data_IF_197445359224
#
_entry.id   IF_197445359224
#
_cell.length_a   1.000
_cell.length_b   1.000
_cell.length_c   1.000
_cell.angle_alpha   90.00
_cell.angle_beta   90.00
_cell.angle_gamma   90.00
#
_symmetry.space_group_name_H-M   'P 1'
#
loop_
_entity.id
_entity.type
_entity.pdbx_description
1 polymer ?
#
# COMPACT_ATOMS: atom_id res chain seq x y z
N UNK A 1 -8.04 -28.59 -12.75
CA UNK A 1 -7.26 -28.17 -11.75
C UNK A 1 -7.38 -26.22 -12.11
N UNK A 2 -7.67 -25.87 -10.49
CA UNK A 2 -7.30 -24.41 -10.80
C UNK A 2 -5.98 -24.19 -10.34
N UNK A 3 -5.58 -23.72 -11.16
CA UNK A 3 -4.50 -22.29 -11.26
C UNK A 3 -3.97 -21.69 -9.45
N UNK A 4 -2.65 -23.21 -8.83
CA UNK A 4 -2.49 -22.23 -8.21
C UNK A 4 -1.95 -20.53 -8.19
N UNK A 5 -3.02 -19.90 -7.20
CA UNK A 5 -2.01 -18.49 -6.87
C UNK A 5 -0.52 -18.34 -6.50
N UNK A 6 0.33 -18.08 -6.89
CA UNK A 6 1.54 -17.51 -6.23
C UNK A 6 1.42 -16.34 -5.91
N UNK A 7 1.84 -15.56 -4.48
CA UNK A 7 1.78 -14.93 -3.67
C UNK A 7 3.09 -13.98 -3.64
N UNK A 8 3.14 -12.94 -3.62
CA UNK A 8 4.88 -12.28 -3.52
C UNK A 8 4.79 -11.23 -2.78
N UNK A 9 5.24 -11.02 -1.68
CA UNK A 9 5.48 -9.35 -1.17
C UNK A 9 6.47 -8.72 -1.66
N UNK A 10 6.56 -7.22 -2.15
CA UNK A 10 7.44 -7.08 -2.52
C UNK A 10 7.86 -5.09 -2.17
N UNK A 11 8.54 -4.47 -1.71
CA UNK A 11 8.90 -3.08 -1.26
C UNK A 11 10.47 -2.83 -1.56
N UNK A 12 10.78 -1.31 -1.24
CA UNK A 12 11.90 -0.71 -1.68
C UNK A 12 11.81 0.35 -1.01
N UNK A 13 13.39 0.92 -1.10
CA UNK A 13 13.92 2.40 -0.81
C UNK A 13 13.48 2.35 0.47
N UNK A 14 13.00 1.78 1.68
CA UNK A 14 13.44 1.57 3.15
C UNK A 14 14.21 2.48 3.33
N UNK A 15 15.55 2.79 3.13
CA UNK A 15 16.39 3.97 3.58
C UNK A 15 16.56 3.30 5.01
N UNK A 16 17.55 2.02 5.50
CA UNK A 16 17.40 1.73 6.86
C UNK A 16 19.05 2.27 7.46
N UNK A 17 19.63 2.66 6.58
CA UNK A 17 20.64 3.57 7.21
C UNK A 17 20.89 4.80 7.64
N UNK A 18 19.34 5.30 7.75
CA UNK A 18 18.56 6.72 8.34
C UNK A 18 17.80 6.01 9.81
N UNK A 19 17.63 4.66 9.51
CA UNK A 19 16.28 4.15 10.88
C UNK A 19 17.41 3.27 11.27
N UNK A 20 18.50 2.98 11.77
CA UNK A 20 19.61 1.80 12.68
C UNK A 20 19.15 0.52 12.35
N UNK A 21 18.73 -0.04 11.01
CA UNK A 21 18.14 -1.31 10.67
C UNK A 21 17.12 -1.63 11.42
N UNK A 22 16.08 -1.12 12.06
CA UNK A 22 15.31 -1.34 13.42
C UNK A 22 13.92 -2.02 12.45
N UNK A 23 14.00 -1.99 10.80
CA UNK A 23 12.65 -2.18 10.47
C UNK A 23 12.28 -3.98 10.37
N UNK A 24 11.07 -3.99 10.35
CA UNK A 24 10.46 -5.16 10.22
C UNK A 24 9.17 -5.37 9.43
N UNK A 25 8.73 -6.33 9.14
CA UNK A 25 7.57 -6.58 7.73
C UNK A 25 6.91 -7.61 8.60
N UNK A 26 5.75 -7.70 8.19
CA UNK A 26 4.87 -8.89 8.35
C UNK A 26 4.90 -9.37 7.36
N UNK A 27 4.67 -10.79 7.24
CA UNK A 27 4.67 -11.77 6.36
C UNK A 27 3.42 -11.51 5.52
N UNK A 28 3.46 -11.57 4.24
CA UNK A 28 2.21 -11.49 3.51
C UNK A 28 2.05 -12.23 2.08
N UNK A 29 2.96 -12.86 2.20
CA UNK A 29 3.75 -14.17 1.11
C UNK A 29 4.78 -15.11 1.48
N UNK A 30 4.48 -15.90 1.06
CA UNK A 30 5.88 -16.74 1.53
C UNK A 30 7.42 -16.02 0.74
N UNK A 31 7.21 -15.18 -0.13
CA UNK A 31 8.72 -14.72 -0.92
C UNK A 31 8.48 -13.64 -0.49
N UNK A 32 9.25 -12.68 -0.04
CA UNK A 32 9.49 -11.12 -0.38
C UNK A 32 10.79 -10.52 -1.22
N UNK A 33 10.37 -9.79 -1.70
CA UNK A 33 11.35 -9.01 -2.68
C UNK A 33 11.66 -7.31 -1.92
N UNK A 34 12.89 -7.70 -2.07
CA UNK A 34 13.46 -5.79 -1.25
C UNK A 34 14.34 -5.80 -2.67
N UNK A 35 13.65 -4.35 -3.13
CA UNK A 35 14.00 -3.99 -4.76
C UNK A 35 14.82 -2.75 -4.75
N UNK A 36 15.62 -2.88 -4.08
CA UNK A 36 16.95 -2.02 -3.99
C UNK A 36 16.75 -0.52 -2.70
N UNK A 37 17.76 0.03 -2.24
CA UNK A 37 17.75 0.97 -1.48
C UNK A 37 16.97 1.11 -0.15
N UNK A 38 17.44 0.01 0.29
CA UNK A 38 16.83 -0.87 1.80
C UNK A 38 18.29 -0.62 2.53
N UNK A 39 19.04 -0.44 2.40
CA UNK A 39 20.36 0.01 3.50
C UNK A 39 21.62 0.13 2.74
N UNK A 40 22.51 0.64 3.51
CA UNK A 40 24.23 0.39 2.73
C UNK A 40 24.62 -1.18 2.88
N UNK A 41 25.50 -1.30 1.92
CA UNK A 41 26.37 -3.29 2.27
C UNK A 41 27.33 -2.12 3.00
N UNK A 42 28.01 -1.19 3.21
CA UNK A 42 29.55 -1.02 3.78
C UNK A 42 28.55 -1.27 5.41
N UNK A 43 27.54 -0.43 6.17
CA UNK A 43 26.76 -0.98 7.42
C UNK A 43 26.80 -2.46 7.79
N UNK A 44 27.89 -3.33 7.19
CA UNK A 44 27.73 -4.96 6.66
C UNK A 44 26.78 -5.37 7.99
N UNK A 45 27.53 -5.38 9.63
CA UNK A 45 26.63 -6.12 10.67
C UNK A 45 25.39 -5.73 11.01
N UNK A 46 24.60 -4.29 10.64
CA UNK A 46 23.48 -3.88 10.93
C UNK A 46 22.55 -4.35 9.48
N UNK A 47 22.99 -3.87 8.05
CA UNK A 47 22.23 -4.76 7.05
C UNK A 47 22.52 -6.11 7.38
N UNK A 48 23.20 -6.89 7.73
CA UNK A 48 23.02 -8.73 8.09
C UNK A 48 21.84 -8.32 9.18
N UNK A 49 22.21 -8.08 9.95
CA UNK A 49 20.99 -8.22 11.34
C UNK A 49 19.42 -8.02 10.58
N UNK A 50 19.18 -7.33 10.14
CA UNK A 50 18.20 -7.01 9.18
C UNK A 50 17.68 -8.01 8.18
N UNK A 51 18.53 -8.33 7.24
CA UNK A 51 18.23 -9.57 6.56
C UNK A 51 17.88 -10.48 6.89
N UNK A 52 18.95 -11.19 8.14
CA UNK A 52 18.39 -12.29 9.08
C UNK A 52 17.37 -12.40 9.50
N UNK A 53 16.70 -11.40 10.40
CA UNK A 53 15.66 -10.94 10.45
C UNK A 53 14.11 -11.39 9.60
N UNK A 54 14.34 -10.64 8.33
CA UNK A 54 13.43 -11.37 7.42
C UNK A 54 13.66 -12.25 7.17
N UNK A 55 15.16 -12.70 6.60
CA UNK A 55 14.81 -14.66 6.36
C UNK A 55 14.22 -15.57 7.48
N UNK A 56 14.50 -15.13 9.07
CA UNK A 56 13.65 -15.83 9.94
C UNK A 56 12.28 -15.90 9.68
N UNK A 57 11.43 -14.76 8.83
CA UNK A 57 10.34 -14.71 8.54
C UNK A 57 9.80 -15.34 7.48
N UNK A 58 10.44 -15.12 6.34
CA UNK A 58 9.91 -15.52 5.18
C UNK A 58 11.03 -17.14 4.10
N UNK A 59 10.29 -17.75 4.11
CA UNK A 59 10.76 -18.66 3.14
C UNK A 59 11.99 -18.39 2.10
N UNK A 60 11.64 -17.35 1.38
CA UNK A 60 12.46 -16.61 0.80
C UNK A 60 12.61 -15.19 0.31
N UNK A 61 13.93 -15.09 0.59
CA UNK A 61 14.21 -13.38 0.60
C UNK A 61 14.56 -13.01 -0.91
N UNK A 62 14.28 -12.27 -1.54
CA UNK A 62 15.06 -12.09 -3.06
C UNK A 62 15.45 -10.44 -2.61
N UNK A 63 16.68 -10.27 -2.45
CA UNK A 63 17.41 -8.47 -2.78
C UNK A 63 18.36 -8.25 -4.05
N UNK A 64 17.74 -7.37 -4.50
CA UNK A 64 18.06 -6.53 -5.43
C UNK A 64 18.58 -5.40 -5.08
N UNK A 65 19.93 -4.89 -5.35
CA UNK A 65 20.76 -3.39 -4.76
C UNK A 65 20.14 -2.11 -5.54
N UNK A 66 19.86 -0.96 -5.14
CA UNK A 66 20.04 0.30 -5.88
C UNK A 66 21.06 0.98 -5.41
N UNK A 67 21.18 2.42 -5.56
CA UNK A 67 22.51 2.88 -5.34
C UNK A 67 22.84 2.67 -4.39
N UNK A 68 22.07 3.02 -3.08
CA UNK A 68 22.39 3.06 -1.91
C UNK A 68 23.04 2.18 -1.16
N UNK A 69 22.97 1.09 -1.34
CA UNK A 69 23.63 -0.28 -1.12
C UNK A 69 24.99 0.07 -1.55
N UNK A 70 25.34 0.88 -1.96
CA UNK A 70 26.98 1.11 -2.56
C UNK A 70 27.35 2.33 -2.20
N UNK A 71 26.24 2.90 -1.37
CA UNK A 71 27.19 4.15 -0.70
C UNK A 71 28.75 4.41 -0.10
N UNK A 72 29.29 4.74 0.06
CA UNK A 72 30.61 5.19 0.78
C UNK A 72 31.19 3.51 0.75
N UNK A 73 31.16 2.99 -0.78
CA UNK A 73 32.25 1.33 -0.62
C UNK A 73 32.08 1.95 -2.26
N UNK A 74 33.10 0.60 -3.09
CA UNK A 74 33.28 0.81 -4.39
C UNK A 74 31.81 -0.25 -4.58
N UNK A 75 31.98 -0.67 -6.31
CA UNK A 75 30.59 -1.10 -6.34
C UNK A 75 31.25 -2.79 -6.02
N UNK A 76 32.19 -3.07 -6.52
CA UNK A 76 33.46 -4.42 -6.72
C UNK A 76 32.97 -4.82 -4.94
N UNK A 77 33.53 -4.01 -4.13
CA UNK A 77 33.22 -4.56 -2.81
C UNK A 77 31.69 -4.42 -1.71
N UNK A 78 30.72 -3.75 -2.66
CA UNK A 78 29.69 -3.91 -2.44
C UNK A 78 28.83 -5.04 -2.76
N UNK A 79 29.35 -5.69 -4.16
CA UNK A 79 28.79 -6.85 -4.37
C UNK A 79 29.70 -8.09 -3.66
N UNK A 80 30.93 -7.88 -3.03
CA UNK A 80 31.53 -8.80 -2.72
C UNK A 80 30.77 -8.72 -1.00
N UNK A 81 30.33 -7.79 -0.58
CA UNK A 81 29.32 -7.73 0.85
C UNK A 81 28.17 -9.06 0.50
N UNK A 82 27.39 -8.43 -0.14
CA UNK A 82 26.27 -8.96 -1.35
C UNK A 82 26.61 -10.62 -1.00
N UNK A 83 27.57 -11.51 -1.67
CA UNK A 83 27.80 -12.54 -1.92
C UNK A 83 28.38 -13.33 -0.51
N UNK A 84 29.03 -12.18 0.35
CA UNK A 84 28.92 -12.69 1.89
C UNK A 84 27.43 -13.00 2.59
N UNK A 85 26.43 -12.00 2.22
CA UNK A 85 25.46 -11.79 3.42
C UNK A 85 24.75 -13.44 2.65
N UNK A 86 24.95 -14.00 1.39
CA UNK A 86 24.12 -14.69 1.02
C UNK A 86 24.49 -16.01 1.51
N UNK A 87 25.10 -16.24 1.45
CA UNK A 87 26.63 -17.10 2.23
C UNK A 87 26.05 -17.42 3.62
N UNK A 88 26.08 -16.32 4.37
CA UNK A 88 25.66 -16.31 6.05
C UNK A 88 24.68 -17.29 6.72
N UNK A 89 25.28 -17.65 7.27
CA UNK A 89 24.47 -19.07 8.21
C UNK A 89 22.91 -18.27 8.41
N UNK A 90 23.17 -17.23 9.13
CA UNK A 90 22.27 -16.54 9.78
C UNK A 90 20.92 -15.95 8.96
N UNK A 91 21.12 -16.26 7.73
CA UNK A 91 19.61 -16.50 6.31
C UNK A 91 19.25 -17.22 6.00
N UNK A 92 19.60 -18.62 6.97
CA UNK A 92 18.92 -20.17 6.56
C UNK A 92 19.01 -20.21 5.05
N UNK A 93 20.24 -19.49 4.18
CA UNK A 93 19.84 -20.55 2.98
C UNK A 93 18.55 -20.08 2.25
N UNK A 94 17.81 -19.02 2.81
CA UNK A 94 16.76 -17.90 2.31
C UNK A 94 16.83 -17.06 1.34
N UNK A 95 17.81 -16.35 1.35
CA UNK A 95 18.87 -15.24 1.27
C UNK A 95 18.94 -15.02 -0.79
N UNK A 96 18.25 -14.45 -1.04
CA UNK A 96 18.86 -14.59 -2.71
C UNK A 96 19.02 -13.35 -3.60
N UNK A 97 20.81 -12.71 -3.73
CA UNK A 97 20.68 -11.44 -4.48
C UNK A 97 20.62 -11.89 -5.70
N UNK A 98 20.11 -10.98 -6.11
CA UNK A 98 20.05 -10.70 -7.66
C UNK A 98 20.25 -9.30 -8.52
N UNK A 99 21.70 -10.28 -9.09
CA UNK A 99 22.24 -9.13 -10.27
C UNK A 99 22.53 -9.68 -11.50
N UNK A 100 21.65 -9.49 -12.40
CA UNK A 100 21.64 -10.30 -13.39
C UNK A 100 21.39 -11.77 -13.19
N UNK A 101 20.58 -12.44 -12.35
CA UNK A 101 20.24 -13.37 -12.16
C UNK A 101 18.34 -13.80 -12.06
N UNK A 102 18.32 -15.26 -12.10
CA UNK A 102 16.90 -15.55 -12.26
C UNK A 102 16.59 -16.42 -11.15
N UNK A 103 15.31 -16.73 -10.45
CA UNK A 103 15.25 -17.30 -9.56
C UNK A 103 13.58 -18.02 -9.98
N UNK A 104 13.72 -19.33 -10.04
CA UNK A 104 12.02 -19.79 -10.33
C UNK A 104 11.54 -20.02 -8.89
N UNK A 105 10.25 -19.79 -9.00
CA UNK A 105 9.13 -19.18 -7.59
C UNK A 105 8.56 -20.84 -7.97
N UNK A 106 7.79 -21.03 -9.43
CA UNK A 106 7.25 -22.25 -9.05
C UNK A 106 7.39 -22.55 -10.74
N UNK A 107 6.71 -24.40 -11.05
CA UNK A 107 6.90 -24.65 -12.21
C UNK A 107 6.52 -23.70 -13.35
N UNK A 108 6.18 -22.60 -13.43
CA UNK A 108 5.67 -22.26 -14.73
C UNK A 108 6.08 -20.51 -14.15
N UNK A 109 6.58 -19.89 -12.94
CA UNK A 109 6.71 -18.45 -12.87
C UNK A 109 8.31 -18.82 -12.44
N UNK A 110 8.60 -17.58 -13.17
CA UNK A 110 10.50 -16.97 -13.19
C UNK A 110 10.45 -15.48 -12.66
N UNK A 111 11.07 -15.33 -11.53
CA UNK A 111 12.06 -14.07 -11.70
C UNK A 111 12.90 -13.81 -12.21
N UNK A 112 12.88 -12.26 -13.10
CA UNK A 112 14.48 -12.07 -13.11
C UNK A 112 14.89 -10.38 -12.62
N UNK A 113 15.93 -10.35 -11.94
CA UNK A 113 16.17 -9.44 -11.27
C UNK A 113 18.10 -9.02 -11.60
N UNK A 114 17.62 -7.79 -12.10
CA UNK A 114 18.84 -6.52 -11.61
C UNK A 114 18.71 -5.31 -11.51
N UNK A 115 19.60 -4.53 -10.90
CA UNK A 115 19.69 -2.68 -10.75
C UNK A 115 18.83 -2.50 -11.75
N UNK A 116 19.33 -2.45 -12.97
CA UNK A 116 19.12 -1.63 -14.16
C UNK A 116 19.10 -0.22 -14.33
N UNK A 117 20.56 0.13 -13.99
CA UNK A 117 20.61 1.69 -13.76
C UNK A 117 20.12 2.22 -14.99
N UNK A 118 19.86 3.65 -14.60
CA UNK A 118 19.32 4.91 -15.43
C UNK A 118 20.41 4.63 -16.46
N UNK A 119 20.01 5.65 -17.88
CA UNK A 119 20.59 5.74 -18.66
C UNK A 119 20.64 7.56 -19.16
N UNK A 120 22.18 7.36 -18.63
CA UNK A 120 22.69 9.37 -18.88
C UNK A 120 23.27 9.69 -19.90
N UNK A 121 22.19 10.63 -20.40
CA UNK A 121 22.78 11.27 -21.88
C UNK A 121 23.52 12.60 -21.79
N UNK A 122 24.68 12.54 -22.57
CA UNK A 122 25.33 13.33 -22.14
C UNK A 122 25.05 15.09 -22.20
N UNK A 123 25.66 15.74 -21.21
CA UNK A 123 24.98 16.92 -20.67
C UNK A 123 23.86 16.92 -19.73
N UNK A 124 23.53 16.08 -19.14
CA UNK A 124 22.26 15.60 -17.94
C UNK A 124 23.45 15.05 -16.87
N UNK A 125 23.77 15.79 -15.70
CA UNK A 125 24.98 15.46 -14.83
C UNK A 125 24.39 15.75 -13.70
N UNK A 126 22.92 16.02 -13.08
CA UNK A 126 22.66 15.70 -11.78
C UNK A 126 22.71 14.87 -10.53
N UNK A 127 23.25 13.69 -11.82
CA UNK A 127 23.30 12.21 -10.57
C UNK A 127 24.66 12.62 -10.04
N UNK A 128 25.78 12.94 -10.66
CA UNK A 128 26.62 13.24 -9.90
C UNK A 128 26.96 13.00 -8.60
N UNK A 129 25.84 13.84 -8.08
CA UNK A 129 26.14 14.22 -6.88
C UNK A 129 25.62 12.51 -5.97
N UNK A 130 24.71 11.75 -6.26
CA UNK A 130 24.80 10.25 -5.63
C UNK A 130 25.97 9.61 -6.12
N UNK A 131 26.74 9.69 -7.61
CA UNK A 131 27.60 9.27 -7.71
C UNK A 131 28.74 9.49 -6.94
N UNK A 132 29.16 10.67 -6.07
CA UNK A 132 29.90 11.03 -5.67
C UNK A 132 29.94 10.06 -4.62
N UNK A 133 29.04 9.72 -4.15
CA UNK A 133 28.63 9.08 -2.77
C UNK A 133 29.44 7.37 -3.29
N UNK A 134 29.42 6.73 -4.30
CA UNK A 134 30.00 5.52 -4.67
C UNK A 134 31.22 5.63 -5.18
N UNK A 135 32.14 5.17 -4.19
CA UNK A 135 33.76 5.37 -4.76
C UNK A 135 34.16 4.43 -6.14
N UNK A 136 34.67 5.05 -6.82
CA UNK A 136 35.58 5.40 -8.41
C UNK A 136 34.16 4.63 -9.35
N UNK A 137 32.89 5.69 -8.79
CA UNK A 137 31.43 5.36 -10.04
C UNK A 137 31.99 6.98 -10.56
N UNK A 138 31.59 6.32 -11.99
CA UNK A 138 31.85 7.37 -13.37
C UNK A 138 30.48 7.51 -14.07
N UNK A 139 30.19 8.41 -14.68
CA UNK A 139 28.99 8.43 -15.58
C UNK A 139 28.79 7.01 -16.62
N UNK A 140 30.51 6.49 -17.38
CA UNK A 140 30.71 5.72 -18.42
C UNK A 140 30.31 4.70 -17.29
N UNK A 141 30.61 4.13 -16.77
CA UNK A 141 30.91 3.35 -15.68
C UNK A 141 29.21 2.68 -15.40
N UNK A 142 28.27 3.69 -15.10
CA UNK A 142 27.04 3.56 -14.99
C UNK A 142 25.75 3.32 -16.13
N UNK A 143 26.91 4.04 -17.07
CA UNK A 143 25.49 3.67 -18.39
C UNK A 143 26.36 2.19 -18.87
N UNK A 144 27.22 1.85 -18.57
CA UNK A 144 27.82 0.37 -19.20
C UNK A 144 27.20 -0.96 -18.25
N UNK A 145 27.02 -0.35 -16.56
CA UNK A 145 25.80 -1.55 -16.40
C UNK A 145 24.63 -1.50 -16.66
N UNK A 146 24.55 0.01 -16.98
CA UNK A 146 22.59 0.10 -17.58
C UNK A 146 22.85 -1.31 -18.93
N UNK A 147 23.64 -1.04 -20.05
CA UNK A 147 23.72 -1.66 -20.78
C UNK A 147 23.86 -3.11 -20.47
N UNK A 148 24.93 -3.70 -19.84
CA UNK A 148 24.66 -5.10 -19.16
C UNK A 148 23.50 -5.27 -18.67
N UNK A 149 23.11 -4.68 -17.73
CA UNK A 149 21.96 -5.12 -17.47
C UNK A 149 20.51 -5.49 -18.04
N UNK A 150 20.32 -4.42 -19.60
CA UNK A 150 19.52 -4.77 -20.78
C UNK A 150 19.82 -5.68 -21.51
N UNK A 151 20.84 -6.17 -21.71
CA UNK A 151 21.35 -7.30 -22.79
C UNK A 151 21.36 -8.52 -22.40
N UNK A 152 21.60 -8.45 -20.83
CA UNK A 152 21.67 -9.72 -19.79
C UNK A 152 20.34 -9.68 -19.54
N UNK A 153 18.80 -8.99 -19.63
CA UNK A 153 17.02 -9.07 -19.62
C UNK A 153 16.86 -9.55 -20.94
N UNK A 154 17.36 -8.95 -22.02
CA UNK A 154 16.52 -9.22 -23.59
C UNK A 154 17.24 -10.50 -23.73
N UNK A 155 18.71 -11.42 -23.39
CA UNK A 155 18.67 -12.19 -23.87
C UNK A 155 17.84 -13.71 -22.84
N UNK A 156 17.98 -13.28 -21.51
CA UNK A 156 17.02 -14.33 -21.02
C UNK A 156 15.72 -14.16 -21.36
N UNK A 157 15.22 -13.20 -21.54
CA UNK A 157 13.56 -13.05 -22.43
C UNK A 157 13.62 -13.92 -23.64
N UNK A 158 14.65 -13.54 -24.14
CA UNK A 158 14.40 -14.68 -25.85
C UNK A 158 14.99 -16.04 -25.36
N UNK A 159 15.47 -16.44 -24.62
CA UNK A 159 15.98 -17.88 -23.76
C UNK A 159 14.71 -18.06 -23.27
N UNK A 160 13.80 -17.52 -22.17
CA UNK A 160 12.39 -17.93 -21.81
C UNK A 160 11.52 -18.05 -22.80
N UNK A 161 10.96 -16.87 -23.56
CA UNK A 161 10.06 -17.25 -25.20
C UNK A 161 10.23 -18.44 -25.58
N UNK A 162 11.79 -19.12 -25.84
CA UNK A 162 12.23 -20.25 -27.01
C UNK A 162 11.62 -21.48 -26.15
N UNK A 163 12.52 -21.72 -24.85
CA UNK A 163 12.79 -22.68 -24.37
C UNK A 163 11.72 -23.02 -23.20
N UNK A 164 11.21 -21.95 -22.65
CA UNK A 164 9.96 -22.45 -21.38
C UNK A 164 8.70 -21.23 -22.12
N UNK A 165 7.91 -21.30 -23.20
CA UNK A 165 7.13 -20.55 -23.79
C UNK A 165 5.83 -20.61 -22.83
N UNK A 166 5.45 -20.91 -21.90
CA UNK A 166 4.57 -20.92 -21.21
C UNK A 166 4.78 -20.79 -19.42
N UNK A 167 6.04 -20.32 -19.45
CA UNK A 167 6.43 -19.69 -18.51
C UNK A 167 6.04 -18.13 -18.18
N UNK A 168 5.48 -17.51 -16.93
CA UNK A 168 5.48 -16.59 -16.75
C UNK A 168 6.86 -15.68 -15.84
N UNK A 169 6.85 -14.44 -16.42
CA UNK A 169 8.21 -13.70 -16.35
C UNK A 169 7.76 -12.90 -15.11
N UNK A 170 8.19 -12.46 -14.44
CA UNK A 170 8.40 -11.01 -13.38
C UNK A 170 9.33 -10.03 -13.20
N UNK A 171 9.61 -9.17 -13.87
CA UNK A 171 10.96 -8.85 -13.68
C UNK A 171 11.01 -7.86 -12.66
N UNK A 172 12.15 -7.45 -11.89
CA UNK A 172 12.63 -6.69 -10.86
C UNK A 172 13.28 -5.97 -10.75
N UNK A 173 13.41 -4.75 -11.10
CA UNK A 173 14.51 -3.96 -11.31
C UNK A 173 14.53 -2.60 -9.98
N UNK A 174 15.98 -1.64 -9.37
CA UNK A 174 15.48 -0.69 -8.77
C UNK A 174 15.19 0.15 -9.13
N UNK A 175 15.92 0.93 -10.54
CA UNK A 175 15.54 2.44 -11.45
C UNK A 175 13.95 1.71 -12.57
N UNK A 176 13.89 2.73 -12.68
CA UNK A 176 12.50 2.51 -13.26
C UNK A 176 12.58 2.53 -14.84
N UNK A 177 11.90 1.17 -15.18
CA UNK A 177 12.11 0.95 -17.01
C UNK A 177 11.43 1.67 -18.28
N UNK A 178 10.71 3.08 -17.36
CA UNK A 178 10.27 4.08 -18.71
C UNK A 178 9.61 5.37 -17.68
N UNK A 179 9.68 6.20 -18.58
CA UNK A 179 9.43 7.72 -18.06
C UNK A 179 8.46 8.32 -17.72
N UNK A 180 6.87 7.63 -18.40
CA UNK A 180 5.74 7.61 -18.65
C UNK A 180 5.53 7.28 -16.48
N UNK A 181 4.41 8.06 -15.95
CA UNK A 181 3.56 7.43 -14.89
C UNK A 181 4.44 6.68 -13.86
N UNK A 182 5.63 6.87 -13.72
CA UNK A 182 6.23 5.91 -12.82
C UNK A 182 7.33 6.65 -11.90
N UNK A 183 7.22 8.19 -12.13
CA UNK A 183 7.38 9.15 -11.00
C UNK A 183 6.59 10.42 -10.49
N UNK A 184 6.72 10.50 -9.63
CA UNK A 184 6.16 11.98 -9.13
C UNK A 184 5.85 13.21 -10.58
N UNK A 185 4.99 13.44 -10.75
CA UNK A 185 4.20 14.27 -11.92
C UNK A 185 5.10 15.59 -12.71
N UNK A 186 5.43 16.35 -11.06
CA UNK A 186 6.33 17.32 -11.73
C UNK A 186 8.01 16.77 -12.10
N UNK A 187 8.57 15.78 -11.91
CA UNK A 187 9.29 14.80 -12.46
C UNK A 187 9.15 14.27 -13.70
N UNK A 188 7.88 14.04 -14.09
CA UNK A 188 7.67 13.21 -15.37
C UNK A 188 8.28 13.76 -16.46
N UNK A 189 8.89 13.29 -17.55
CA UNK A 189 9.11 13.79 -18.91
C UNK A 189 10.21 14.53 -18.66
N UNK A 190 11.13 14.82 -17.40
CA UNK A 190 11.96 16.40 -17.74
C UNK A 190 13.64 15.54 -17.20
N UNK A 191 14.51 16.70 -17.29
CA UNK A 191 15.95 16.25 -17.12
C UNK A 191 16.30 15.10 -15.82
N UNK A 192 15.25 15.48 -15.00
CA UNK A 192 15.52 14.93 -13.56
C UNK A 192 15.08 13.84 -13.67
N UNK A 193 14.01 13.24 -14.50
CA UNK A 193 13.50 11.62 -14.50
C UNK A 193 14.59 10.99 -15.14
N UNK A 194 15.40 11.46 -16.49
CA UNK A 194 16.90 11.13 -16.75
C UNK A 194 17.72 10.07 -15.55
N UNK A 195 18.00 10.88 -14.30
CA UNK A 195 18.14 10.31 -13.40
C UNK A 195 17.80 8.99 -12.90
N UNK A 196 16.46 8.60 -12.57
CA UNK A 196 15.91 7.26 -12.40
C UNK A 196 15.03 6.16 -13.02
N UNK A 197 15.18 6.35 -14.67
CA UNK A 197 14.01 5.94 -15.47
C UNK A 197 15.10 5.77 -16.84
N UNK A 198 14.73 4.66 -17.41
CA UNK A 198 15.09 4.68 -18.13
C UNK A 198 14.42 4.02 -20.12
N UNK A 199 14.51 3.85 -20.84
CA UNK A 199 13.87 3.13 -21.89
C UNK A 199 13.94 1.84 -21.97
N UNK A 200 14.19 1.22 -21.46
CA UNK A 200 14.39 -0.38 -21.22
C UNK A 200 13.33 -0.83 -21.13
N UNK A 201 11.89 -0.60 -21.52
CA UNK A 201 10.83 -1.39 -21.62
C UNK A 201 10.25 -1.00 -23.16
N UNK A 202 10.52 0.30 -23.39
CA UNK A 202 10.62 0.19 -24.93
C UNK A 202 11.48 -0.64 -25.87
N UNK A 203 12.69 -0.38 -25.50
CA UNK A 203 13.27 -1.47 -26.07
C UNK A 203 13.20 -2.43 -26.30
N UNK A 204 13.09 -3.58 -24.72
CA UNK A 204 12.59 -4.79 -24.73
C UNK A 204 10.81 -4.92 -25.66
N UNK A 205 10.35 -4.36 -25.93
CA UNK A 205 8.93 -4.35 -26.48
C UNK A 205 9.37 -4.12 -27.89
N UNK A 206 10.11 -3.51 -28.34
CA UNK A 206 10.91 -3.48 -29.97
C UNK A 206 10.85 -4.62 -30.30
N UNK A 207 12.13 -5.25 -29.34
CA UNK A 207 12.51 -6.55 -29.06
C UNK A 207 11.85 -7.75 -28.99
N UNK A 208 10.18 -7.65 -29.56
CA UNK A 208 9.30 -8.65 -28.86
C UNK A 208 9.82 -9.33 -27.94
N UNK A 209 9.91 -8.85 -27.01
CA UNK A 209 10.53 -10.19 -25.81
C UNK A 209 9.73 -10.48 -24.75
N UNK A 210 8.77 -8.95 -24.76
CA UNK A 210 7.99 -8.79 -23.14
C UNK A 210 6.38 -9.83 -23.36
N UNK A 211 6.41 -10.44 -24.21
CA UNK A 211 5.16 -11.37 -24.74
C UNK A 211 4.97 -12.36 -23.05
N UNK A 212 6.10 -12.86 -22.60
CA UNK A 212 5.85 -13.61 -21.32
C UNK A 212 5.69 -12.54 -19.82
N UNK A 213 6.06 -11.84 -20.04
CA UNK A 213 6.48 -10.53 -18.74
C UNK A 213 4.82 -10.37 -18.31
N UNK A 214 4.72 -10.77 -17.01
CA UNK A 214 3.32 -10.09 -16.49
C UNK A 214 3.44 -8.97 -15.66
N UNK A 215 4.48 -8.76 -14.95
CA UNK A 215 4.75 -7.63 -13.91
C UNK A 215 6.06 -7.36 -14.12
N UNK A 216 6.24 -6.02 -13.85
CA UNK A 216 7.39 -5.27 -13.31
C UNK A 216 7.45 -4.59 -12.11
N UNK A 217 8.60 -4.83 -11.04
CA UNK A 217 8.26 -4.13 -10.18
C UNK A 217 9.44 -3.22 -10.29
N UNK A 218 9.55 -2.35 -9.77
CA UNK A 218 10.56 -0.67 -9.86
C UNK A 218 10.06 -0.34 -8.00
N UNK A 219 11.84 0.50 -7.85
CA UNK A 219 11.78 1.64 -6.74
C UNK A 219 12.06 2.39 -7.11
N UNK A 220 13.05 3.26 -6.46
CA UNK A 220 14.02 4.65 -6.90
C UNK A 220 13.10 5.86 -6.85
N UNK A 221 11.87 5.86 -7.94
CA UNK A 221 11.36 7.04 -8.20
C UNK A 221 10.85 8.14 -6.85
N UNK A 222 10.70 7.32 -5.57
CA UNK A 222 10.20 7.41 -4.51
C UNK A 222 8.37 7.89 -4.89
N UNK A 223 7.74 7.02 -5.78
CA UNK A 223 6.54 6.71 -6.17
C UNK A 223 5.93 6.05 -6.38
N UNK A 224 4.62 5.75 -5.76
CA UNK A 224 4.04 4.42 -5.64
C UNK A 224 3.21 4.43 -6.74
N UNK A 225 3.08 3.17 -7.79
CA UNK A 225 2.41 3.02 -8.86
C UNK A 225 1.99 1.41 -8.87
N UNK A 226 0.72 1.63 -9.48
CA UNK A 226 0.28 0.22 -10.12
C UNK A 226 -0.59 0.61 -11.21
N UNK A 227 0.10 0.54 -12.08
CA UNK A 227 -0.64 0.77 -13.54
C UNK A 227 -0.34 -0.27 -14.59
N UNK A 228 -1.24 -0.58 -15.36
CA UNK A 228 -1.27 -1.42 -16.87
C UNK A 228 -0.30 -0.66 -18.04
N UNK A 229 0.24 -1.33 -18.84
CA UNK A 229 0.75 -0.77 -19.93
C UNK A 229 0.75 -2.02 -21.02
N UNK A 230 -0.35 -2.42 -21.62
CA UNK A 230 -0.88 -3.66 -22.65
C UNK A 230 -1.31 -4.76 -21.33
N UNK A 231 -0.15 -5.52 -21.53
CA UNK A 231 -0.67 -7.25 -20.74
C UNK A 231 0.14 -7.25 -19.91
N UNK A 232 1.14 -5.95 -19.53
CA UNK A 232 1.96 -5.87 -18.69
C UNK A 232 1.74 -4.88 -17.20
N UNK A 233 2.07 -5.49 -16.16
CA UNK A 233 1.57 -4.49 -15.07
C UNK A 233 2.84 -4.54 -14.29
N UNK A 234 2.77 -2.65 -14.29
CA UNK A 234 4.32 -1.88 -13.86
C UNK A 234 3.56 -1.88 -12.15
N UNK A 235 4.39 -1.89 -11.34
CA UNK A 235 4.29 -1.73 -10.07
C UNK A 235 5.58 -1.18 -8.74
N UNK A 236 5.24 -0.37 -8.03
CA UNK A 236 6.11 -0.60 -6.66
C UNK A 236 5.60 0.11 -5.71
N UNK A 237 6.51 -0.42 -4.97
CA UNK A 237 6.13 -0.20 -3.10
C UNK A 237 6.91 0.42 -2.48
N UNK A 238 7.93 1.69 -2.72
CA UNK A 238 8.37 2.44 -2.09
C UNK A 238 8.29 3.11 -0.60
N UNK A 239 8.98 2.86 0.27
CA UNK A 239 9.08 3.61 1.99
C UNK A 239 8.96 5.07 1.46
N UNK A 240 9.71 5.45 1.33
CA UNK A 240 10.30 6.83 1.00
C UNK A 240 9.35 7.29 -0.02
N UNK A 241 7.94 7.75 0.05
CA UNK A 241 7.45 7.98 -1.21
C UNK A 241 6.94 9.40 -1.32
N UNK A 242 6.62 10.08 -1.95
CA UNK A 242 6.78 11.47 -2.04
C UNK A 242 5.34 12.08 -2.64
N UNK A 243 4.82 12.47 -1.76
CA UNK A 243 3.28 12.95 -1.50
C UNK A 243 3.18 14.49 -2.07
N UNK A 244 4.70 15.41 -1.49
CA UNK A 244 4.57 16.83 -1.36
C UNK A 244 4.00 17.34 -2.83
N UNK A 245 3.73 18.70 -2.59
CA UNK A 245 2.76 19.63 -4.04
C UNK A 245 1.60 18.63 -4.36
N UNK A 246 1.37 17.81 -4.63
CA UNK A 246 0.28 17.35 -5.29
C UNK A 246 -1.09 17.87 -4.79
N UNK A 247 -1.52 18.68 -6.25
CA UNK A 247 -3.20 19.27 -5.81
C UNK A 247 -3.76 18.05 -5.38
N UNK A 248 -4.98 18.25 -4.82
CA UNK A 248 -6.12 17.50 -4.28
C UNK A 248 -6.41 16.35 -4.68
N UNK A 249 -6.24 16.48 -6.62
CA UNK A 249 -6.78 15.44 -7.71
C UNK A 249 -6.02 14.74 -8.07
N UNK A 250 -4.51 15.29 -8.02
CA UNK A 250 -3.47 14.20 -8.12
C UNK A 250 -3.09 13.25 -7.17
N UNK A 251 -3.53 13.96 -5.98
CA UNK A 251 -3.17 12.77 -4.67
C UNK A 251 -4.53 11.76 -4.51
N UNK A 252 -5.74 12.53 -5.25
CA UNK A 252 -7.12 11.38 -5.13
C UNK A 252 -6.92 10.48 -6.34
N UNK A 253 -6.14 10.66 -7.39
CA UNK A 253 -6.25 9.87 -8.56
C UNK A 253 -4.39 9.13 -8.87
N UNK A 254 -3.55 9.80 -8.34
CA UNK A 254 -2.68 9.26 -8.42
C UNK A 254 -1.37 8.74 -7.52
N UNK A 255 -1.97 9.29 -6.62
CA UNK A 255 -0.81 8.83 -5.49
C UNK A 255 -1.42 7.55 -4.61
N UNK A 256 -0.11 6.72 -4.89
CA UNK A 256 -0.49 5.68 -4.47
C UNK A 256 0.58 5.59 -2.98
N UNK A 257 -0.58 4.84 -1.68
CA UNK A 257 0.13 5.12 -0.53
C UNK A 257 1.33 3.91 -0.23
N UNK A 258 2.48 4.13 0.33
CA UNK A 258 3.26 2.83 0.84
C UNK A 258 2.42 1.65 1.41
N UNK A 259 2.65 0.58 1.49
CA UNK A 259 1.95 -0.41 1.73
C UNK A 259 2.63 -1.65 3.06
N UNK A 260 3.16 -1.37 3.79
CA UNK A 260 4.08 -1.92 4.63
C UNK A 260 3.09 -3.61 5.04
N UNK A 261 2.21 -3.79 5.15
CA UNK A 261 1.17 -4.76 5.37
C UNK A 261 -0.63 -4.53 5.00
N UNK A 262 -1.30 -4.89 4.49
CA UNK A 262 -2.41 -5.31 4.24
C UNK A 262 -3.28 -5.34 5.79
N UNK A 263 -3.53 -4.54 6.49
CA UNK A 263 -4.20 -4.33 8.36
C UNK A 263 -5.54 -3.99 7.62
N UNK A 264 -6.67 -4.73 8.27
CA UNK A 264 -7.56 -4.43 8.04
C UNK A 264 -7.96 -3.89 9.46
N UNK A 265 -8.52 -3.02 9.16
CA UNK A 265 -9.50 -2.30 10.61
C UNK A 265 -10.87 -2.66 10.58
N UNK A 266 -11.36 -3.52 11.52
CA UNK A 266 -12.82 -3.54 11.85
C UNK A 266 -13.69 -2.42 12.66
N UNK A 267 -14.39 -1.71 12.46
CA UNK A 267 -14.66 -0.56 13.78
C UNK A 267 -15.66 -1.46 14.02
N UNK A 268 -16.28 -1.85 15.48
CA UNK A 268 -17.51 -2.54 16.30
C UNK A 268 -18.14 -1.14 16.91
N UNK A 269 -18.98 -0.77 16.27
CA UNK A 269 -19.88 0.66 16.79
C UNK A 269 -20.67 -0.34 17.88
N UNK A 270 -20.52 0.54 19.18
CA UNK A 270 -21.17 0.08 20.74
C UNK A 270 -21.75 1.04 21.15
N UNK A 271 -22.89 0.79 21.89
CA UNK A 271 -23.46 1.82 22.70
C UNK A 271 -22.32 2.32 23.77
N UNK A 272 -22.08 3.63 24.23
CA UNK A 272 -21.19 3.79 24.98
C UNK A 272 -20.93 3.39 26.53
N UNK A 273 -22.21 2.89 27.08
CA UNK A 273 -22.14 2.27 28.52
C UNK A 273 -22.31 0.70 28.65
N UNK A 274 -22.11 0.66 27.13
CA UNK A 274 -21.64 -1.07 26.99
C UNK A 274 -20.23 -1.29 26.44
N UNK A 275 -19.28 -0.40 26.32
CA UNK A 275 -17.78 -0.61 26.06
C UNK A 275 -17.13 -1.53 26.70
N UNK A 276 -17.51 -1.30 28.07
CA UNK A 276 -16.78 -2.50 29.24
C UNK A 276 -17.30 -3.72 29.04
N UNK A 277 -18.93 -3.88 28.91
CA UNK A 277 -19.25 -4.95 28.32
C UNK A 277 -19.00 -5.69 27.20
N UNK A 278 -18.48 -5.27 26.27
CA UNK A 278 -18.23 -5.68 24.79
C UNK A 278 -16.46 -6.03 24.99
N UNK A 279 -16.09 -5.54 25.44
CA UNK A 279 -14.32 -5.45 25.95
C UNK A 279 -14.43 -6.38 26.69
N UNK A 280 -15.02 -6.80 27.69
CA UNK A 280 -15.22 -8.13 28.53
C UNK A 280 -15.38 -9.40 27.71
N UNK A 281 -15.93 -9.30 27.26
CA UNK A 281 -16.78 -10.64 25.99
C UNK A 281 -15.82 -11.12 25.38
N UNK A 282 -15.04 -10.25 24.52
CA UNK A 282 -13.83 -10.41 23.67
C UNK A 282 -12.69 -10.70 24.32
N UNK A 283 -12.48 -9.95 25.53
CA UNK A 283 -11.72 -10.31 26.61
C UNK A 283 -11.65 -12.08 26.85
N UNK A 284 -13.08 -12.43 27.31
CA UNK A 284 -12.82 -13.68 27.33
C UNK A 284 -13.04 -14.63 26.79
N UNK A 285 -12.70 -14.74 25.24
CA UNK A 285 -12.51 -15.24 23.91
C UNK A 285 -10.76 -15.22 23.84
N UNK A 286 -9.73 -15.50 25.11
CA UNK A 286 -8.13 -15.40 24.77
C UNK A 286 -7.97 -16.02 23.62
N UNK A 287 -8.50 -17.13 23.25
CA UNK A 287 -7.86 -18.14 22.15
C UNK A 287 -7.91 -16.82 20.81
N UNK A 288 -9.03 -16.38 20.55
CA UNK A 288 -9.24 -15.71 19.13
C UNK A 288 -8.98 -14.08 18.89
N UNK A 289 -9.37 -13.24 20.37
CA UNK A 289 -9.15 -12.03 20.58
C UNK A 289 -7.48 -11.53 21.67
N UNK A 290 -6.60 -11.40 21.34
CA UNK A 290 -5.68 -10.67 21.65
C UNK A 290 -6.01 -8.87 22.47
N UNK A 291 -6.30 -8.93 23.49
CA UNK A 291 -5.98 -7.26 23.65
C UNK A 291 -5.05 -6.35 23.39
N UNK A 292 -5.00 -5.35 22.90
CA UNK A 292 -3.95 -4.44 23.03
C UNK A 292 -4.20 -3.47 23.69
N UNK A 293 -3.32 -1.97 23.40
CA UNK A 293 -3.63 -0.49 24.68
C UNK A 293 -4.50 0.16 23.60
N UNK A 294 -5.51 0.43 23.78
CA UNK A 294 -6.74 1.35 23.79
C UNK A 294 -5.59 2.55 23.13
N UNK A 295 -6.48 3.56 21.98
CA UNK A 295 -6.33 4.31 21.37
C UNK A 295 -6.09 5.70 21.92
N UNK A 296 -5.12 6.14 22.52
CA UNK A 296 -4.92 7.52 23.52
C UNK A 296 -4.88 8.89 21.54
N UNK A 297 -4.13 8.53 21.08
CA UNK A 297 -3.43 9.33 20.04
C UNK A 297 -3.93 8.52 18.62
N UNK A 298 -5.67 8.87 17.91
CA UNK A 298 -5.96 8.14 16.49
C UNK A 298 -4.92 9.08 15.68
N UNK A 299 -4.84 8.16 14.29
CA UNK A 299 -4.41 9.14 13.24
C UNK A 299 -4.92 10.16 13.01
N UNK A 300 -4.80 11.15 12.11
CA UNK A 300 -5.49 12.36 11.45
C UNK A 300 -6.86 12.15 11.09
N UNK A 301 -7.28 10.84 10.24
CA UNK A 301 -8.32 10.61 9.25
C UNK A 301 -9.43 10.11 10.27
N UNK A 302 -8.85 9.59 11.32
CA UNK A 302 -9.92 8.84 12.07
C UNK A 302 -10.12 9.03 13.64
N UNK A 303 -10.36 10.26 13.64
CA UNK A 303 -9.94 11.16 15.43
C UNK A 303 -11.16 10.31 16.19
N UNK A 304 -12.29 9.88 15.39
CA UNK A 304 -12.87 9.61 16.18
C UNK A 304 -13.13 8.10 17.04
N UNK A 305 -11.66 7.71 16.70
CA UNK A 305 -11.07 6.64 17.02
C UNK A 305 -10.69 6.91 18.66
N UNK A 306 -10.11 8.05 19.11
CA UNK A 306 -9.86 8.28 20.46
C UNK A 306 -10.69 7.57 21.75
N UNK A 307 -9.63 6.83 22.65
CA UNK A 307 -10.53 6.23 23.09
C UNK A 307 -11.30 5.01 23.30
N UNK A 308 -10.79 4.31 21.52
CA UNK A 308 -11.25 2.92 21.20
C UNK A 308 -10.43 2.10 21.66
N UNK A 309 -11.36 0.75 22.09
CA UNK A 309 -10.49 -0.08 22.50
C UNK A 309 -9.78 -1.03 21.47
N UNK A 310 -8.80 -1.76 21.43
CA UNK A 310 -8.42 -1.92 20.59
C UNK A 310 -8.17 -3.57 21.08
N UNK A 311 -8.00 -4.78 19.84
CA UNK A 311 -7.83 -5.90 19.28
C UNK A 311 -7.16 -6.37 18.44
N UNK A 312 -6.13 -7.51 18.04
CA UNK A 312 -6.03 -8.25 17.60
C UNK A 312 -6.85 -9.59 17.31
N UNK A 313 -7.00 -9.70 15.88
CA UNK A 313 -7.91 -11.48 15.89
C UNK A 313 -6.82 -12.51 15.90
N UNK A 314 -6.78 -13.27 16.50
CA UNK A 314 -6.00 -14.29 16.29
C UNK A 314 -6.57 -15.57 15.16
N UNK A 315 -6.18 -15.64 13.79
CA UNK A 315 -6.84 -16.55 13.34
C UNK A 315 -6.35 -18.23 13.39
N UNK A 316 -7.38 -18.74 13.20
CA UNK A 316 -7.47 -20.34 13.45
C UNK A 316 -7.64 -20.96 12.14
N UNK A 317 -8.02 -20.25 10.98
CA UNK A 317 -8.06 -20.98 9.60
C UNK A 317 -7.72 -20.29 8.38
N UNK A 318 -7.36 -21.01 7.46
CA UNK A 318 -6.17 -20.57 6.75
C UNK A 318 -6.74 -20.29 5.37
N UNK A 319 -8.08 -19.34 5.49
CA UNK A 319 -9.25 -19.27 4.55
C UNK A 319 -9.14 -17.72 4.01
N UNK A 320 -8.61 -16.83 4.43
CA UNK A 320 -8.59 -15.37 4.49
C UNK A 320 -7.08 -14.87 4.03
N UNK A 321 -6.99 -14.16 2.62
CA UNK A 321 -5.83 -13.45 2.60
C UNK A 321 -5.60 -12.26 3.15
N UNK A 322 -5.93 -12.33 4.84
CA UNK A 322 -5.72 -11.17 5.46
C UNK A 322 -4.72 -11.37 6.51
N UNK A 323 -4.07 -10.76 7.09
CA UNK A 323 -2.76 -10.83 8.02
C UNK A 323 -2.67 -10.58 9.63
N UNK A 324 -3.61 -9.26 9.53
CA UNK A 324 -3.54 -8.73 10.92
C UNK A 324 -4.77 -8.04 10.63
N UNK A 325 -5.70 -8.81 11.31
CA UNK A 325 -7.02 -8.26 11.56
C UNK A 325 -7.51 -7.61 13.08
N UNK A 326 -7.78 -6.20 12.85
CA UNK A 326 -7.97 -5.75 14.13
C UNK A 326 -9.87 -5.00 14.13
N UNK A 327 -9.88 -5.17 15.59
CA UNK A 327 -11.54 -4.65 16.31
C UNK A 327 -10.89 -3.97 16.47
N UNK A 328 -11.40 -2.71 16.32
CA UNK A 328 -11.31 -1.51 17.27
C UNK A 328 -12.72 -0.99 17.86
N UNK A 329 -13.38 -1.16 19.22
CA UNK A 329 -14.76 -0.85 19.99
C UNK A 329 -14.94 0.42 20.27
N UNK A 330 -14.86 0.99 19.26
CA UNK A 330 -15.85 2.85 19.23
C UNK A 330 -17.07 2.56 19.58
N UNK A 331 -16.90 4.27 20.34
CA UNK A 331 -18.71 4.41 21.21
C UNK A 331 -19.67 5.30 19.83
N UNK A 332 -20.90 4.80 19.70
CA UNK A 332 -21.73 5.60 19.07
C UNK A 332 -21.89 6.69 19.49
N UNK A 333 -21.26 7.40 20.53
CA UNK A 333 -21.10 8.93 21.05
C UNK A 333 -19.44 9.44 19.93
N UNK A 334 -18.85 8.82 19.78
CA UNK A 334 -17.66 9.16 18.99
C UNK A 334 -18.23 9.14 17.33
N UNK A 335 -19.47 8.64 16.81
CA UNK A 335 -19.75 8.95 15.26
C UNK A 335 -21.25 10.11 15.66
N UNK A 336 -21.31 10.55 17.07
CA UNK A 336 -22.28 10.99 17.22
C UNK A 336 -23.75 10.76 16.66
N UNK A 337 -23.58 9.61 16.94
CA UNK A 337 -24.97 8.18 16.91
C UNK A 337 -25.08 7.72 18.78
N UNK A 338 -26.71 7.71 18.31
CA UNK A 338 -27.52 6.98 19.74
C UNK A 338 -27.80 5.53 18.54
N UNK A 339 -27.27 4.67 18.92
CA UNK A 339 -27.83 3.45 18.13
C UNK A 339 -28.88 2.66 18.90
N UNK A 340 -29.20 3.20 20.01
CA UNK A 340 -30.35 2.62 21.29
C UNK A 340 -31.75 3.02 20.34
N UNK A 341 -31.52 4.08 19.86
CA UNK A 341 -32.50 4.92 18.65
C UNK A 341 -33.08 4.18 18.01
N UNK A 342 -34.36 3.71 17.91
CA UNK A 342 -34.84 2.71 17.01
C UNK A 342 -35.51 3.77 15.68
N UNK A 343 -35.85 4.67 16.03
CA UNK A 343 -36.40 5.94 14.71
C UNK A 343 -34.90 5.54 13.65
N UNK A 344 -33.77 5.77 14.54
CA UNK A 344 -32.37 5.78 13.44
C UNK A 344 -31.28 4.74 13.25
N UNK A 345 -32.07 3.84 13.16
CA UNK A 345 -31.55 2.15 12.69
C UNK A 345 -32.87 1.05 12.39
N UNK A 346 -32.02 0.39 11.33
CA UNK A 346 -32.83 -1.23 10.71
C UNK A 346 -32.22 -2.11 11.05
N UNK A 347 -33.22 -2.78 11.01
CA UNK A 347 -32.81 -4.66 11.10
C UNK A 347 -33.80 -5.04 9.82
N UNK A 348 -33.19 -6.81 10.00
CA UNK A 348 -33.91 -8.04 8.80
C UNK A 348 -33.18 -7.30 7.58
N UNK A 349 -31.50 -7.56 7.88
CA UNK A 349 -30.91 -7.75 6.85
C UNK A 349 -30.56 -9.55 6.83
N UNK A 350 -30.61 -9.66 5.13
CA UNK A 350 -30.99 -11.18 4.54
C UNK A 350 -29.53 -11.64 3.77
N UNK A 351 -29.56 -12.74 3.28
CA UNK A 351 -28.33 -13.05 2.40
C UNK A 351 -28.84 -12.42 1.11
N UNK A 352 -30.38 -11.96 0.86
CA UNK A 352 -30.65 -11.29 -0.69
C UNK A 352 -30.09 -9.71 -0.73
N UNK A 353 -30.16 -9.30 0.76
CA UNK A 353 -30.17 -7.83 1.07
C UNK A 353 -29.14 -6.89 1.71
N UNK A 354 -27.77 -7.76 1.48
CA UNK A 354 -27.21 -7.25 2.49
C UNK A 354 -26.03 -7.51 1.41
N UNK A 355 -24.86 -6.31 1.31
CA UNK A 355 -23.82 -6.00 0.46
C UNK A 355 -22.91 -7.46 0.95
N UNK A 356 -21.93 -8.01 -0.71
CA UNK A 356 -21.37 -8.72 -0.13
C UNK A 356 -20.48 -9.18 0.47
N UNK A 357 -19.78 -8.43 1.53
CA UNK A 357 -18.69 -8.23 1.92
C UNK A 357 -19.23 -8.61 3.57
N UNK A 358 -20.13 -7.94 3.87
CA UNK A 358 -21.21 -8.24 4.98
C UNK A 358 -21.58 -9.48 5.05
N UNK A 359 -22.15 -10.10 4.32
CA UNK A 359 -22.25 -11.76 4.27
C UNK A 359 -21.08 -12.46 4.30
N UNK A 360 -19.85 -12.32 3.91
CA UNK A 360 -18.49 -12.75 4.21
C UNK A 360 -18.08 -12.79 5.55
N UNK A 361 -18.37 -11.92 6.55
CA UNK A 361 -18.38 -12.07 8.07
C UNK A 361 -19.03 -12.42 8.54
N UNK A 362 -20.60 -13.06 8.47
CA UNK A 362 -21.78 -13.73 8.98
C UNK A 362 -21.57 -14.85 8.30
N UNK A 363 -20.57 -15.10 7.34
CA UNK A 363 -20.44 -16.85 7.09
C UNK A 363 -20.76 -17.65 8.38
N UNK A 364 -21.73 -18.79 8.16
CA UNK A 364 -21.83 -19.78 9.56
C UNK A 364 -22.61 -19.19 10.42
N UNK A 365 -23.36 -17.58 10.60
CA UNK A 365 -24.35 -17.03 11.61
C UNK A 365 -25.50 -17.49 11.19
N UNK A 366 -26.68 -18.29 11.85
CA UNK A 366 -27.49 -18.39 11.77
C UNK A 366 -28.86 -17.12 11.41
N UNK A 367 -29.05 -17.25 10.23
CA UNK A 367 -30.09 -15.74 9.19
C UNK A 367 -31.30 -15.18 10.31
N UNK A 368 -31.18 -15.99 11.37
CA UNK A 368 -32.22 -15.56 12.62
C UNK A 368 -31.48 -14.54 13.53
N UNK A 369 -30.07 -14.72 13.40
CA UNK A 369 -29.31 -13.85 14.32
C UNK A 369 -28.93 -12.77 13.17
N UNK A 370 -28.12 -12.87 12.04
CA UNK A 370 -28.07 -11.90 11.47
C UNK A 370 -29.39 -10.67 11.17
N UNK A 371 -30.51 -10.92 11.39
CA UNK A 371 -31.71 -10.29 10.99
C UNK A 371 -31.97 -9.74 12.08
N UNK A 372 -31.37 -9.85 13.01
CA UNK A 372 -31.54 -9.48 14.10
C UNK A 372 -30.83 -8.33 14.94
N UNK A 373 -29.89 -7.84 14.21
CA UNK A 373 -28.99 -7.24 14.31
C UNK A 373 -29.66 -5.74 13.95
N UNK A 374 -29.10 -4.62 14.56
CA UNK A 374 -29.78 -3.43 14.30
C UNK A 374 -28.25 -2.41 13.18
N UNK A 375 -29.07 -2.20 12.10
CA UNK A 375 -27.66 -0.98 12.05
C UNK A 375 -28.11 0.51 11.73
N UNK A 376 -27.45 1.33 12.14
CA UNK A 376 -27.72 2.82 11.88
C UNK A 376 -27.91 3.12 10.61
N UNK A 377 -29.62 4.37 10.59
CA UNK A 377 -29.31 4.34 9.11
C UNK A 377 -29.02 5.17 8.09
N UNK A 378 -28.71 5.58 7.14
CA UNK A 378 -27.65 6.55 6.33
C UNK A 378 -28.03 7.67 6.92
N UNK A 379 -29.06 7.96 7.35
CA UNK A 379 -29.85 9.17 8.04
C UNK A 379 -29.24 9.76 9.43
N UNK A 380 -29.15 8.45 10.55
CA UNK A 380 -28.26 8.12 12.01
C UNK A 380 -26.64 8.83 11.14
N UNK A 381 -26.05 8.56 10.24
CA UNK A 381 -24.44 8.52 10.17
C UNK A 381 -24.61 10.01 9.47
N UNK A 382 -25.66 10.64 8.62
CA UNK A 382 -25.46 11.86 8.08
C UNK A 382 -25.40 12.87 9.14
N UNK A 383 -26.43 12.47 10.24
CA UNK A 383 -26.78 13.18 10.87
C UNK A 383 -25.60 13.61 12.78
N UNK A 384 -24.98 12.36 12.59
CA UNK A 384 -23.79 12.14 13.73
C UNK A 384 -22.50 13.16 13.46
N UNK A 385 -22.07 13.02 11.66
CA UNK A 385 -20.69 13.47 11.29
C UNK A 385 -20.74 15.02 11.50
N UNK A 386 -22.08 15.65 10.90
CA UNK A 386 -21.98 16.96 11.19
C UNK A 386 -22.28 17.34 12.96
N UNK A 387 -22.72 16.58 13.07
CA UNK A 387 -22.99 16.64 15.07
C UNK A 387 -21.48 16.95 15.57
N UNK A 388 -20.36 16.27 15.32
CA UNK A 388 -19.47 16.02 15.74
C UNK A 388 -18.91 17.16 15.15
N UNK A 389 -18.71 17.41 13.77
CA UNK A 389 -17.95 18.72 13.15
C UNK A 389 -18.78 19.96 13.99
N UNK A 390 -19.57 20.23 14.74
CA UNK A 390 -20.46 21.41 15.49
C UNK A 390 -20.06 21.48 16.77
N UNK A 391 -19.82 19.81 17.12
CA UNK A 391 -18.73 19.80 18.79
C UNK A 391 -17.75 20.61 18.92
N UNK A 392 -16.93 19.41 17.80
CA UNK A 392 -15.61 20.18 17.24
C UNK A 392 -15.21 21.57 17.49
N UNK A 393 -16.05 22.41 16.25
CA UNK A 393 -16.03 23.39 16.05
C UNK A 393 -16.43 24.92 17.78
N UNK A 394 -17.13 23.99 18.41
CA UNK A 394 -17.39 24.90 19.62
C UNK A 394 -15.96 24.34 20.61
N UNK A 395 -14.90 23.36 20.28
CA UNK A 395 -13.75 23.52 20.89
C UNK A 395 -12.66 24.00 20.98
N UNK A 396 -13.10 24.95 19.33
CA UNK A 396 -11.72 25.16 18.59
C UNK A 396 -10.80 23.77 17.32
N UNK A 397 -11.24 22.70 17.62
CA UNK A 397 -10.75 21.57 17.08
C UNK A 397 -10.89 21.78 15.05
N UNK A 398 -10.06 22.06 14.96
CA UNK A 398 -10.39 22.46 13.37
C UNK A 398 -10.28 21.14 12.58
N UNK A 399 -9.39 20.14 13.23
CA UNK A 399 -8.60 19.01 12.50
C UNK A 399 -10.18 17.88 12.40
N UNK A 400 -10.31 18.11 13.75
CA UNK A 400 -11.63 17.08 13.97
C UNK A 400 -13.05 17.70 13.44
N UNK A 401 -13.01 18.57 13.16
CA UNK A 401 -14.32 19.63 12.42
C UNK A 401 -14.52 18.96 10.91
N UNK A 402 -13.17 19.12 10.41
CA UNK A 402 -12.67 19.49 8.97
C UNK A 402 -13.12 17.67 8.43
N UNK A 403 -12.33 16.80 9.18
CA UNK A 403 -12.54 15.14 9.12
C UNK A 403 -13.77 15.09 9.00
N UNK A 404 -14.39 15.14 9.99
CA UNK A 404 -16.19 15.10 10.21
C UNK A 404 -17.12 15.48 9.24
N UNK A 405 -17.13 16.71 8.37
CA UNK A 405 -17.19 16.98 7.50
C UNK A 405 -17.09 16.27 6.02
N UNK A 406 -15.60 15.63 6.07
CA UNK A 406 -15.47 14.83 5.13
C UNK A 406 -15.64 13.52 4.74
N UNK A 407 -16.61 12.91 6.22
CA UNK A 407 -16.93 11.55 5.93
C UNK A 407 -18.82 12.04 5.59
N UNK A 408 -19.22 12.76 5.95
CA UNK A 408 -20.38 13.35 5.84
C UNK A 408 -20.65 13.71 4.47
N UNK A 409 -19.79 14.13 3.83
CA UNK A 409 -19.64 14.29 2.02
C UNK A 409 -19.42 12.85 1.53
N UNK A 410 -18.65 12.32 2.22
CA UNK A 410 -18.60 10.66 0.99
C UNK A 410 -19.52 10.04 1.08
N UNK A 411 -20.56 10.72 1.79
CA UNK A 411 -21.81 9.31 2.84
C UNK A 411 -22.87 9.91 1.08
N UNK A 412 -22.81 11.37 1.08
CA UNK A 412 -23.83 12.22 0.15
C UNK A 412 -23.72 12.05 -1.26
N UNK A 413 -22.15 11.47 -1.54
CA UNK A 413 -21.62 11.52 -2.66
C UNK A 413 -21.96 9.88 -3.06
N UNK A 414 -21.87 8.91 -2.29
CA UNK A 414 -21.58 7.43 -2.50
C UNK A 414 -22.89 6.83 -2.41
N UNK A 415 -24.34 7.70 -2.27
CA UNK A 415 -25.62 7.56 -1.85
C UNK A 415 -27.05 7.99 -2.35
N UNK A 416 -26.37 8.90 -3.73
CA UNK A 416 -27.49 10.12 -4.53
C UNK A 416 -28.32 10.54 -3.42
N UNK A 417 -27.72 11.06 -2.35
CA UNK A 417 -28.29 11.94 -1.57
C UNK A 417 -28.66 13.32 -2.22
N UNK A 418 -30.17 13.46 -2.43
CA UNK A 418 -30.30 14.71 -3.19
C UNK A 418 -30.93 15.86 -1.91
N UNK A 419 -31.63 16.52 -2.48
CA UNK A 419 -31.95 18.10 -1.74
C UNK A 419 -33.64 17.38 -1.20
N UNK A 420 -34.17 16.68 -1.78
CA UNK A 420 -35.10 16.13 -1.47
C UNK A 420 -35.30 15.15 -0.35
N UNK A 421 -34.22 14.38 -0.60
CA UNK A 421 -33.79 13.14 0.57
C UNK A 421 -33.42 14.36 1.83
N UNK A 422 -32.62 15.03 1.93
CA UNK A 422 -32.11 15.72 2.93
C UNK A 422 -33.43 16.22 4.03
N UNK A 423 -34.33 17.16 2.86
CA UNK A 423 -35.67 17.61 3.19
C UNK A 423 -36.40 16.70 4.11
N UNK A 424 -36.60 15.51 3.78
CA UNK A 424 -37.32 14.69 4.39
C UNK A 424 -37.15 13.71 5.32
N UNK A 425 -35.84 13.83 5.92
CA UNK A 425 -35.34 13.14 6.47
C UNK A 425 -34.56 14.35 7.64
N UNK A 426 -34.18 15.98 7.58
CA UNK A 426 -33.69 16.27 8.08
C UNK A 426 -34.41 17.70 8.80
N UNK A 427 -35.58 18.07 7.99
CA UNK A 427 -36.30 18.97 8.13
C UNK A 427 -35.57 20.25 7.77
N UNK A 428 -36.03 21.18 8.51
CA UNK A 428 -35.30 22.72 8.68
C UNK A 428 -33.56 22.44 9.91
N UNK A 429 -33.41 21.77 10.26
CA UNK A 429 -32.31 21.32 11.51
C UNK A 429 -31.12 21.92 11.32
N UNK A 430 -30.32 22.09 12.17
CA UNK A 430 -28.93 22.74 11.61
C UNK A 430 -28.10 21.63 10.97
N UNK A 431 -28.51 20.46 10.83
CA UNK A 431 -27.47 19.74 10.92
C UNK A 431 -28.04 19.23 8.94
N UNK A 432 -29.43 19.77 8.96
CA UNK A 432 -29.85 19.94 7.24
C UNK A 432 -29.10 21.13 6.62
N UNK A 433 -28.87 22.36 7.18
CA UNK A 433 -28.15 23.47 6.58
C UNK A 433 -26.63 22.94 6.06
N UNK A 434 -25.89 22.31 7.08
CA UNK A 434 -24.76 21.79 6.93
C UNK A 434 -24.59 20.44 5.62
N UNK A 435 -25.28 19.39 5.85
CA UNK A 435 -25.43 18.95 4.44
C UNK A 435 -25.67 19.45 3.62
N UNK A 436 -26.41 20.19 3.27
CA UNK A 436 -27.11 21.36 2.02
C UNK A 436 -26.09 22.10 1.53
N UNK A 437 -24.89 22.61 2.50
CA UNK A 437 -24.08 22.83 1.88
C UNK A 437 -22.90 22.07 1.39
N UNK A 438 -22.91 21.20 1.93
CA UNK A 438 -21.69 19.90 1.31
C UNK A 438 -22.48 19.25 0.03
N UNK A 439 -24.14 19.16 0.10
CA UNK A 439 -24.41 18.90 -1.32
C UNK A 439 -24.24 19.78 -2.04
N UNK A 440 -24.60 20.97 -2.40
CA UNK A 440 -24.58 22.15 -2.99
C UNK A 440 -22.82 22.60 -3.36
N UNK A 441 -21.76 22.37 -2.93
CA UNK A 441 -20.95 21.92 -3.05
C UNK A 441 -20.30 21.06 -4.05
N UNK A 442 -21.33 19.62 -4.18
CA UNK A 442 -21.01 18.70 -5.04
C UNK A 442 -21.57 18.51 -6.45
N UNK A 443 -22.44 19.26 -6.25
CA UNK A 443 -23.06 20.01 -7.62
C UNK A 443 -22.06 21.34 -7.95
N UNK A 444 -21.81 22.19 -7.52
CA UNK A 444 -20.61 22.92 -7.86
C UNK A 444 -19.40 22.29 -8.68
N UNK A 445 -18.93 21.17 -8.15
CA UNK A 445 -17.82 20.36 -8.47
C UNK A 445 -18.69 19.94 -10.04
N UNK A 446 -19.65 18.98 -9.77
CA UNK A 446 -20.25 18.59 -10.86
C UNK A 446 -20.23 19.71 -12.32
N UNK A 447 -21.03 20.95 -12.00
CA UNK A 447 -20.67 21.88 -13.08
C UNK A 447 -19.35 22.91 -13.52
N UNK A 448 -18.34 22.22 -12.76
CA UNK A 448 -16.67 22.93 -12.62
C UNK A 448 -15.95 21.71 -13.77
N UNK A 449 -16.66 20.69 -13.33
CA UNK A 449 -15.79 19.52 -14.51
C UNK A 449 -15.76 19.84 -15.65
N UNK A 450 -14.61 20.51 -16.13
CA UNK A 450 -14.58 20.12 -17.41
C UNK A 450 -14.15 18.98 -18.29
N UNK A 451 -14.17 17.55 -17.97
CA UNK A 451 -13.78 16.42 -18.44
C UNK A 451 -15.14 16.05 -19.40
N UNK A 452 -16.30 16.18 -19.18
CA UNK A 452 -16.96 15.64 -20.47
C UNK A 452 -17.43 17.18 -21.40
N UNK A 453 -16.74 17.52 -22.22
CA UNK A 453 -16.80 18.64 -23.23
C UNK A 453 -15.70 18.65 -23.96
#
# INVERSE_FOLDING_TARGET
MGRRKVAIQFMSDLHQEQHEYGFTAVRTAPTLILGGDIGRFRDYERYRGLLSRLCAQFELVLLIAGNHEFYGTTRAKGLEAATKLTQDPSMGGRLRFLNRDRVDLHTNITILGCTLHSRIAPGYTRLTNDFKRISEWSVEAHNEEHERDLQWLQASLRKLRVEEPKRQVIVVTHYAPMFERVCHPQNELNDVSQCFSSTALEYLRQSEVLGSVSHWIFGHTHWNVNIKSGNLHVVSNQMHNDNRNLSWWQRKRLYVPFKPQVRLDIELCVRSQDQDRATETLQAEERMYQRLPDIEEPDFYHPYKQGAVQFHVNFLEEELEIEELEIHIVTDHAFGLDVADSSDSVCGLTGSTAHPEVLGLVHNVEDSIVSSVRWPTLRAFLQGWPTQASVAAGVNDTNVEVVSLMQAERLIDTKDVDEVWLKQHFGNSKQYHQAAILLSGKRGRAISSCWDR
#
